data_IF_373238191849
#
_entry.id   IF_373238191849
#
_cell.length_a   1.000
_cell.length_b   1.000
_cell.length_c   1.000
_cell.angle_alpha   90.00
_cell.angle_beta   90.00
_cell.angle_gamma   90.00
#
_symmetry.space_group_name_H-M   'P 1'
#
loop_
_entity.id
_entity.type
_entity.pdbx_description
1 polymer ?
#
# COMPACT_ATOMS: atom_id res chain seq x y z
N UNK A 1 -10.40 29.62 -8.17
CA UNK A 1 -10.09 28.56 -6.85
C UNK A 1 -10.61 27.55 -7.70
N UNK A 2 -10.28 26.41 -7.70
CA UNK A 2 -10.86 25.37 -8.72
C UNK A 2 -11.68 24.46 -7.20
N UNK A 3 -13.02 24.34 -7.29
CA UNK A 3 -14.12 24.45 -6.60
C UNK A 3 -14.37 23.00 -6.48
N UNK A 4 -14.08 21.70 -6.53
CA UNK A 4 -14.50 20.56 -7.27
C UNK A 4 -15.72 19.56 -5.93
N UNK A 5 -16.69 18.76 -6.60
CA UNK A 5 -16.85 18.36 -5.78
C UNK A 5 -16.17 16.76 -4.51
N UNK A 6 -16.69 16.79 -3.74
CA UNK A 6 -15.50 15.64 -3.13
C UNK A 6 -16.56 14.38 -3.34
N UNK A 7 -15.73 13.21 -3.98
CA UNK A 7 -15.98 11.82 -4.30
C UNK A 7 -15.46 11.23 -3.48
N UNK A 8 -15.78 9.49 -3.99
CA UNK A 8 -15.21 8.44 -3.14
C UNK A 8 -14.39 7.30 -4.46
N UNK A 9 -13.66 6.74 -4.98
CA UNK A 9 -13.08 6.08 -5.17
C UNK A 9 -12.71 4.62 -5.12
N UNK A 10 -13.16 3.73 -5.52
CA UNK A 10 -12.56 1.97 -5.00
C UNK A 10 -11.35 1.44 -5.98
N UNK A 11 -10.08 1.21 -5.23
CA UNK A 11 -8.78 1.36 -5.80
C UNK A 11 -8.68 0.01 -5.66
N UNK A 12 -8.28 -1.16 -6.55
CA UNK A 12 -8.10 -2.51 -6.60
C UNK A 12 -6.64 -3.11 -7.17
N UNK A 13 -6.36 -4.40 -6.58
CA UNK A 13 -5.07 -4.48 -7.21
C UNK A 13 -3.80 -3.13 -6.96
N UNK A 14 -3.84 -3.00 -6.19
CA UNK A 14 -2.75 -1.68 -5.59
C UNK A 14 -1.75 -2.65 -5.38
N UNK A 15 -0.46 -2.27 -5.98
CA UNK A 15 0.40 -3.35 -5.42
C UNK A 15 0.95 -2.38 -3.96
N UNK A 16 1.65 -3.61 -3.00
CA UNK A 16 2.47 -3.43 -1.85
C UNK A 16 3.99 -3.35 -1.98
N UNK A 17 4.57 -3.13 -2.03
CA UNK A 17 5.74 -2.48 -1.64
C UNK A 17 6.74 -2.57 -0.57
N UNK A 18 7.94 -3.48 -0.35
CA UNK A 18 8.60 -3.72 0.63
C UNK A 18 10.02 -3.16 0.59
N UNK A 19 9.70 -1.96 1.89
CA UNK A 19 10.54 -1.10 1.86
C UNK A 19 12.07 -1.04 2.83
N UNK A 20 12.83 -0.92 3.04
CA UNK A 20 13.99 -0.87 4.00
C UNK A 20 14.71 -2.59 3.77
N UNK A 21 14.39 -3.51 2.72
CA UNK A 21 15.11 -4.55 3.16
C UNK A 21 16.50 -4.24 2.74
N UNK A 22 17.11 -5.33 3.55
CA UNK A 22 18.64 -5.52 3.41
C UNK A 22 18.92 -6.28 2.34
N UNK A 23 20.21 -5.46 1.59
CA UNK A 23 20.74 -5.64 0.49
C UNK A 23 20.55 -7.42 0.10
N UNK A 24 21.20 -8.11 1.10
CA UNK A 24 21.34 -9.61 1.20
C UNK A 24 20.13 -10.42 1.32
N UNK A 25 19.11 -9.93 1.22
CA UNK A 25 17.63 -11.03 1.22
C UNK A 25 17.07 -10.41 0.01
N UNK A 26 15.63 -11.30 -0.53
CA UNK A 26 14.91 -10.85 -1.02
C UNK A 26 12.97 -11.75 -0.01
N UNK A 27 12.65 -10.37 -0.32
CA UNK A 27 11.13 -10.30 0.36
C UNK A 27 10.30 -10.86 -0.68
N UNK A 28 8.95 -11.21 -0.38
CA UNK A 28 7.83 -11.78 -0.63
C UNK A 28 6.84 -11.48 0.38
N UNK A 29 5.66 -10.73 -0.43
CA UNK A 29 4.55 -10.50 0.15
C UNK A 29 3.03 -11.71 -0.13
N UNK A 30 2.47 -11.71 0.44
CA UNK A 30 1.12 -12.87 0.80
C UNK A 30 -0.36 -12.82 0.82
N UNK A 31 -0.82 -11.53 0.23
CA UNK A 31 -0.98 -11.36 -0.76
C UNK A 31 -0.39 -10.65 -1.12
N UNK A 32 0.35 -9.90 -2.51
CA UNK A 32 1.25 -8.69 -2.53
C UNK A 32 0.32 -7.26 -3.55
N UNK A 33 -0.60 -7.51 -3.04
CA UNK A 33 -1.73 -6.28 -3.23
C UNK A 33 -2.79 -6.38 -2.62
N UNK A 34 -3.66 -5.21 -2.66
CA UNK A 34 -4.18 -4.78 -1.41
C UNK A 34 -5.60 -3.92 -2.24
N UNK A 35 -6.87 -3.77 -1.82
CA UNK A 35 -7.62 -2.92 -2.06
C UNK A 35 -7.97 -1.92 -0.74
N UNK A 36 -8.52 -0.52 -1.24
CA UNK A 36 -9.01 0.57 -0.59
C UNK A 36 -10.14 1.64 -1.18
N UNK A 37 -10.74 2.17 -0.68
CA UNK A 37 -11.47 3.68 -0.90
C UNK A 37 -10.76 4.82 -0.23
N UNK A 38 -10.45 5.54 -1.55
CA UNK A 38 -10.07 6.81 -1.09
C UNK A 38 -11.12 8.08 -1.74
N UNK A 39 -10.85 9.23 -0.87
CA UNK A 39 -11.55 10.46 -0.79
C UNK A 39 -10.99 11.40 -1.42
N UNK A 40 -11.63 12.43 -2.09
CA UNK A 40 -10.66 13.74 -2.61
C UNK A 40 -11.51 14.35 -4.05
N UNK A 41 -11.45 15.25 -4.44
CA UNK A 41 -12.29 15.72 -5.63
C UNK A 41 -12.20 15.20 -7.01
N UNK A 42 -13.65 15.03 -7.48
CA UNK A 42 -14.27 14.25 -8.26
C UNK A 42 -13.18 13.95 -9.61
N UNK A 43 -12.67 14.89 -10.39
CA UNK A 43 -11.78 14.90 -11.17
C UNK A 43 -10.41 14.91 -10.94
N UNK A 44 -10.05 15.14 -9.80
CA UNK A 44 -8.65 14.28 -10.05
C UNK A 44 -8.88 12.51 -9.77
N UNK A 45 -10.09 12.36 -8.58
CA UNK A 45 -10.45 10.95 -8.57
C UNK A 45 -10.40 9.89 -9.78
N UNK A 46 -10.95 10.71 -10.85
CA UNK A 46 -11.95 10.21 -12.05
C UNK A 46 -10.17 9.37 -12.75
N UNK A 47 -9.41 9.77 -12.50
CA UNK A 47 -7.60 9.94 -13.60
C UNK A 47 -6.97 8.77 -12.48
N UNK A 48 -7.14 8.30 -11.38
CA UNK A 48 -6.64 7.32 -10.61
C UNK A 48 -6.52 6.12 -11.32
N UNK A 49 -5.17 5.33 -11.18
CA UNK A 49 -5.01 3.85 -11.44
C UNK A 49 -4.75 3.39 -9.71
N UNK A 50 -4.54 1.90 -9.70
CA UNK A 50 -3.98 1.04 -8.86
C UNK A 50 -2.25 1.69 -8.67
N UNK A 51 -1.68 2.52 -9.07
CA UNK A 51 -0.36 3.01 -8.71
C UNK A 51 -0.53 4.11 -7.88
N UNK A 52 -1.63 4.97 -7.73
CA UNK A 52 -2.29 6.21 -7.30
C UNK A 52 -1.69 6.70 -6.21
N UNK A 53 -1.74 5.34 -5.13
CA UNK A 53 -1.19 5.46 -3.69
C UNK A 53 -0.08 4.46 -3.79
N UNK A 54 0.63 5.01 -2.71
CA UNK A 54 2.07 4.37 -2.28
C UNK A 54 1.14 3.46 -1.08
N UNK A 55 1.44 2.36 -1.62
CA UNK A 55 1.11 1.11 -0.16
C UNK A 55 2.24 0.48 0.17
N UNK A 56 2.69 0.03 1.27
CA UNK A 56 4.50 -0.44 1.59
C UNK A 56 4.19 -0.99 2.89
N UNK A 57 4.95 -2.34 2.98
CA UNK A 57 5.36 -2.28 4.14
C UNK A 57 6.64 -2.11 4.60
N UNK A 58 7.59 -1.81 5.76
CA UNK A 58 8.37 -1.22 5.94
C UNK A 58 9.05 -2.51 7.04
N UNK A 59 9.91 -3.08 6.46
CA UNK A 59 10.57 -4.70 6.84
C UNK A 59 11.43 -4.24 8.18
N UNK A 60 11.84 -3.05 8.37
CA UNK A 60 13.17 -2.95 9.13
C UNK A 60 12.11 -2.45 10.62
N UNK A 61 11.04 -2.39 10.66
CA UNK A 61 10.09 -1.74 11.85
C UNK A 61 9.26 -3.30 11.89
N UNK A 62 8.62 -3.96 10.73
CA UNK A 62 7.70 -4.86 11.21
C UNK A 62 7.89 -6.35 11.11
N UNK A 63 9.03 -6.22 10.39
CA UNK A 63 9.68 -8.31 10.41
C UNK A 63 10.11 -8.32 11.62
N UNK A 64 9.71 -9.89 12.17
CA UNK A 64 9.84 -10.15 13.29
C UNK A 64 9.94 -11.55 12.90
N UNK A 65 11.29 -12.71 13.44
CA UNK A 65 11.25 -13.84 13.30
C UNK A 65 9.93 -14.45 14.03
N UNK A 66 8.90 -14.14 14.76
CA UNK A 66 8.22 -14.38 15.91
C UNK A 66 7.18 -14.51 14.99
N UNK A 67 6.70 -13.45 14.21
CA UNK A 67 5.37 -13.45 13.51
C UNK A 67 5.98 -13.00 12.08
N UNK A 68 4.83 -13.81 10.66
CA UNK A 68 4.73 -13.51 9.53
C UNK A 68 4.11 -12.54 9.40
N UNK A 69 2.86 -12.40 9.78
CA UNK A 69 2.24 -11.01 10.07
C UNK A 69 3.01 -9.93 9.83
N UNK A 70 2.32 -9.27 8.97
CA UNK A 70 2.73 -7.71 9.08
C UNK A 70 1.55 -6.51 8.64
N UNK A 71 1.22 -5.22 8.54
CA UNK A 71 0.15 -4.51 8.56
C UNK A 71 0.77 -3.15 7.72
N UNK A 72 0.24 -3.45 5.82
CA UNK A 72 0.51 -2.12 5.29
C UNK A 72 -0.01 -1.07 5.49
N UNK A 73 1.02 -0.11 5.45
CA UNK A 73 1.07 1.33 5.46
C UNK A 73 0.58 1.92 3.91
N UNK A 74 -0.10 3.02 4.47
CA UNK A 74 -0.79 3.79 3.07
C UNK A 74 -0.27 5.06 3.37
N UNK A 75 0.20 5.76 2.25
CA UNK A 75 0.71 7.51 1.74
C UNK A 75 -0.23 7.61 0.76
N UNK A 76 -0.76 8.83 0.83
CA UNK A 76 -1.89 9.54 0.58
C UNK A 76 -0.68 10.75 -0.21
N UNK A 77 -0.69 11.44 -1.44
CA UNK A 77 -0.79 12.38 -1.74
C UNK A 77 -1.72 13.26 -1.76
N UNK A 78 -0.93 14.90 -1.62
CA UNK A 78 -1.40 16.19 -1.27
C UNK A 78 -3.43 16.19 -2.05
N UNK A 79 -3.53 15.48 -2.62
CA UNK A 79 -4.82 15.78 -3.41
C UNK A 79 -5.81 14.62 -2.67
N UNK A 80 -5.22 13.58 -1.74
CA UNK A 80 -6.60 12.69 -1.71
C UNK A 80 -6.62 13.05 0.43
N UNK A 81 -7.44 13.21 0.58
CA UNK A 81 -7.92 13.60 2.03
C UNK A 81 -7.96 12.32 2.75
N UNK A 82 -8.70 11.59 2.71
CA UNK A 82 -8.44 10.07 3.24
C UNK A 82 -8.24 8.74 3.12
N UNK A 83 -8.27 7.46 3.13
CA UNK A 83 -8.53 6.20 3.03
C UNK A 83 -9.21 5.28 4.00
N UNK A 84 -9.90 4.40 3.44
CA UNK A 84 -10.91 3.12 4.38
C UNK A 84 -10.89 2.36 3.94
N UNK A 85 -11.46 1.08 4.48
CA UNK A 85 -11.70 -0.10 3.80
C UNK A 85 -10.78 -0.73 3.18
N UNK A 86 -9.01 -0.56 3.55
CA UNK A 86 -8.34 -1.54 3.33
C UNK A 86 -8.03 -2.88 3.79
N UNK A 87 -8.22 -3.33 2.64
CA UNK A 87 -8.27 -5.04 2.78
C UNK A 87 -7.26 -5.90 1.63
N UNK A 88 -6.54 -7.18 2.51
CA UNK A 88 -6.55 -7.37 3.15
C UNK A 88 -5.72 -6.32 4.52
N UNK A 89 -6.17 -6.26 5.59
CA UNK A 89 -5.45 -5.24 7.00
C UNK A 89 -4.05 -5.78 6.98
N UNK A 90 -3.97 -7.76 6.82
CA UNK A 90 -2.88 -7.78 7.07
C UNK A 90 -2.35 -9.08 5.99
N UNK A 91 -0.50 -9.44 5.58
CA UNK A 91 0.11 -9.71 4.83
C UNK A 91 0.72 -10.70 5.36
N UNK A 92 1.16 -11.92 4.73
CA UNK A 92 2.20 -12.53 5.33
C UNK A 92 3.23 -12.53 4.38
N UNK A 93 4.45 -12.23 5.35
CA UNK A 93 6.15 -11.79 4.85
C UNK A 93 6.79 -13.07 5.10
N UNK A 94 7.73 -13.26 3.86
CA UNK A 94 8.50 -14.13 3.87
C UNK A 94 9.81 -13.65 3.36
N UNK A 95 11.15 -14.05 3.93
CA UNK A 95 12.41 -13.21 3.98
C UNK A 95 13.46 -14.28 3.63
N UNK A 96 13.91 -14.44 2.02
CA UNK A 96 15.01 -15.54 1.78
C UNK A 96 16.40 -14.64 1.65
N UNK A 97 17.37 -15.18 1.74
CA UNK A 97 18.53 -15.04 1.89
C UNK A 97 18.50 -15.02 0.05
N UNK A 98 18.91 -13.89 -0.63
CA UNK A 98 19.32 -13.52 -1.93
C UNK A 98 20.37 -14.53 -2.51
N UNK A 99 20.16 -15.33 -4.20
CA UNK A 99 20.66 -16.45 -4.39
C UNK A 99 21.84 -15.16 -4.84
N UNK A 100 23.23 -15.83 -5.13
CA UNK A 100 24.49 -15.21 -5.54
C UNK A 100 24.32 -14.80 -6.77
#
# INVERSE_FOLDING_TARGET
FDVQMIGERRLTEVPVNVINVPENLSVILGPSTVSLTVTGGVDYLSGLDENAVEVFVDYRTQWSPESLLVEPQVRLDEYLLEYRDLVPKQLEIIATRRAP
#
